data_IF_491958433106
#
_entry.id   IF_491958433106
#
_cell.length_a   1.000
_cell.length_b   1.000
_cell.length_c   1.000
_cell.angle_alpha   90.00
_cell.angle_beta   90.00
_cell.angle_gamma   90.00
#
_symmetry.space_group_name_H-M   'P 1'
#
loop_
_entity.id
_entity.type
_entity.pdbx_description
1 polymer ?
#
# COMPACT_ATOMS: atom_id res chain seq x y z
N UNK A 1 15.64 16.96 -10.60
CA UNK A 1 15.10 17.84 -9.65
C UNK A 1 15.68 16.40 -8.55
N UNK A 2 16.58 17.19 -7.50
CA UNK A 2 17.03 15.81 -6.40
C UNK A 2 15.98 16.26 -5.35
N UNK A 3 15.28 14.66 -5.35
CA UNK A 3 14.59 14.20 -4.56
C UNK A 3 15.34 14.34 -3.26
N UNK A 4 14.57 15.36 -1.77
CA UNK A 4 15.39 15.45 -0.66
C UNK A 4 14.48 14.44 0.17
N UNK A 5 15.63 13.86 0.77
CA UNK A 5 15.25 12.89 1.60
C UNK A 5 15.51 13.42 3.24
N UNK A 6 14.78 12.96 4.35
CA UNK A 6 15.18 13.32 5.69
C UNK A 6 15.19 12.08 6.97
N UNK A 7 15.87 12.46 7.76
CA UNK A 7 15.63 11.48 8.91
C UNK A 7 14.28 11.64 9.74
N UNK A 8 13.65 10.80 9.85
CA UNK A 8 12.65 10.59 11.11
C UNK A 8 12.88 9.74 12.22
N UNK A 9 12.09 9.89 12.80
CA UNK A 9 11.32 8.80 14.78
C UNK A 9 10.73 7.41 13.45
N UNK A 10 11.55 6.37 13.20
CA UNK A 10 10.51 5.43 12.51
C UNK A 10 9.48 4.22 13.59
N UNK A 11 9.91 4.39 15.30
CA UNK A 11 8.94 3.93 15.96
C UNK A 11 8.78 2.16 15.57
N UNK A 12 9.30 1.53 14.61
CA UNK A 12 9.24 0.23 14.29
C UNK A 12 9.76 -0.87 15.38
N UNK A 13 9.91 -0.31 16.26
CA UNK A 13 10.38 -0.84 17.57
C UNK A 13 9.37 -1.83 18.26
N UNK A 14 8.50 -1.45 18.45
CA UNK A 14 7.07 -2.27 18.75
C UNK A 14 6.67 -3.54 18.65
N UNK A 15 6.95 -3.86 17.40
CA UNK A 15 6.59 -5.05 16.49
C UNK A 15 7.52 -5.60 15.75
N UNK A 16 8.50 -4.95 15.17
CA UNK A 16 9.55 -5.29 14.00
C UNK A 16 9.78 -6.83 13.98
N UNK A 17 10.07 -7.15 15.11
CA UNK A 17 10.73 -8.27 15.46
C UNK A 17 9.64 -9.39 15.72
N UNK A 18 8.56 -9.26 15.61
CA UNK A 18 7.63 -10.32 15.99
C UNK A 18 7.18 -11.13 14.28
N UNK A 19 6.57 -12.58 14.63
CA UNK A 19 6.32 -13.20 13.71
C UNK A 19 4.89 -12.68 13.33
N UNK A 20 3.76 -12.67 12.07
CA UNK A 20 2.64 -12.42 11.57
C UNK A 20 2.03 -13.22 12.02
N UNK A 21 0.99 -13.14 13.16
CA UNK A 21 -0.71 -14.18 13.78
C UNK A 21 -1.22 -14.36 12.37
N UNK A 22 -1.44 -15.50 12.30
CA UNK A 22 -2.08 -15.80 10.94
C UNK A 22 -3.59 -16.16 11.36
N UNK A 23 -4.71 -14.99 11.12
CA UNK A 23 -5.77 -14.84 11.34
C UNK A 23 -6.71 -15.25 9.80
N UNK A 24 -7.28 -15.76 9.57
CA UNK A 24 -8.05 -16.24 8.36
C UNK A 24 -8.98 -16.98 7.89
N UNK A 25 -9.78 -17.44 9.53
CA UNK A 25 -11.02 -17.44 9.47
C UNK A 25 -12.24 -16.47 10.37
N UNK A 26 -12.30 -15.25 9.98
CA UNK A 26 -13.47 -14.49 10.58
C UNK A 26 -14.43 -15.26 10.32
N UNK A 27 -15.94 -14.79 11.22
CA UNK A 27 -17.45 -15.43 10.86
C UNK A 27 -17.77 -14.56 10.17
N UNK A 28 -17.30 -13.03 9.45
CA UNK A 28 -18.18 -12.41 8.53
C UNK A 28 -17.05 -11.59 8.05
N UNK A 29 -16.91 -11.76 6.75
CA UNK A 29 -15.87 -10.60 5.70
C UNK A 29 -16.14 -9.91 4.79
N UNK A 30 -15.83 -8.76 5.11
CA UNK A 30 -16.68 -7.17 4.25
C UNK A 30 -15.54 -7.10 3.34
N UNK A 31 -16.16 -6.94 1.88
CA UNK A 31 -15.87 -6.44 0.83
C UNK A 31 -16.38 -5.30 -0.08
N UNK A 32 -15.58 -4.55 -0.27
CA UNK A 32 -15.70 -2.98 -0.67
C UNK A 32 -16.11 -3.11 -1.91
N UNK A 33 -17.71 -2.56 -2.06
CA UNK A 33 -18.20 -2.38 -3.30
C UNK A 33 -17.35 -1.24 -3.94
N UNK A 34 -17.05 -0.16 -3.80
CA UNK A 34 -16.24 0.62 -4.40
C UNK A 34 -15.11 0.76 -3.98
N UNK A 35 -13.93 1.41 -4.60
CA UNK A 35 -12.86 2.43 -4.17
C UNK A 35 -12.69 3.90 -4.84
N UNK A 36 -11.25 4.50 -4.08
CA UNK A 36 -11.22 5.13 -4.24
C UNK A 36 -11.12 5.60 -5.95
N UNK A 37 -10.45 4.51 -6.81
CA UNK A 37 -10.39 4.73 -8.29
C UNK A 37 -11.61 4.03 -9.13
N UNK A 38 -12.49 3.74 -8.50
CA UNK A 38 -14.09 2.73 -8.89
C UNK A 38 -14.73 3.43 -8.14
N UNK A 39 -15.16 4.50 -8.61
CA UNK A 39 -16.43 4.90 -7.73
C UNK A 39 -17.77 4.05 -7.61
N UNK A 40 -18.23 3.40 -8.77
CA UNK A 40 -19.18 2.21 -8.87
C UNK A 40 -18.93 1.17 -9.15
N UNK A 41 -20.21 0.31 -8.95
CA UNK A 41 -19.97 -1.10 -9.55
C UNK A 41 -21.10 -2.01 -9.32
N UNK A 42 -21.00 -2.66 -10.15
CA UNK A 42 -22.00 -4.23 -10.31
C UNK A 42 -21.41 -5.27 -9.58
N UNK A 43 -23.07 -5.84 -9.02
CA UNK A 43 -22.49 -6.97 -8.33
C UNK A 43 -23.88 -8.09 -8.98
N UNK A 44 -23.00 -9.37 -9.12
CA UNK A 44 -23.68 -10.27 -9.46
C UNK A 44 -24.50 -11.53 -9.05
N UNK A 45 -23.76 -11.47 -7.45
CA UNK A 45 -24.54 -12.08 -6.53
C UNK A 45 -26.25 -11.28 -6.14
N UNK A 46 -27.12 -12.07 -5.26
CA UNK A 46 -28.02 -11.46 -4.61
C UNK A 46 -28.17 -12.22 -3.17
N UNK A 47 -28.81 -11.77 -2.14
CA UNK A 47 -29.03 -12.10 -0.90
C UNK A 47 -29.22 -13.78 -0.64
N UNK A 48 -28.33 -13.98 -0.08
CA UNK A 48 -28.58 -15.85 0.27
C UNK A 48 -27.93 -16.49 -0.74
N UNK A 49 -27.65 -16.24 -1.85
CA UNK A 49 -26.37 -16.75 -2.57
C UNK A 49 -24.94 -17.30 -2.05
N UNK A 50 -24.65 -18.83 -2.45
CA UNK A 50 -23.14 -18.87 -1.98
C UNK A 50 -22.21 -19.04 -2.97
N UNK A 51 -21.01 -18.48 -2.48
CA UNK A 51 -20.12 -18.10 -3.40
C UNK A 51 -18.51 -19.20 -2.92
N UNK A 52 -17.59 -19.26 -4.05
CA UNK A 52 -16.45 -19.78 -3.44
C UNK A 52 -15.68 -19.00 -3.47
N UNK A 53 -14.56 -19.51 -2.25
CA UNK A 53 -13.18 -18.33 -2.15
C UNK A 53 -12.12 -18.05 -3.49
N UNK A 54 -12.45 -16.63 -3.92
CA UNK A 54 -11.84 -16.54 -5.25
C UNK A 54 -13.00 -16.08 -5.93
N UNK A 55 -14.11 -16.46 -6.31
CA UNK A 55 -15.13 -16.16 -7.04
C UNK A 55 -15.30 -14.80 -7.66
N UNK A 56 -15.71 -14.79 -8.69
CA UNK A 56 -15.83 -12.93 -9.26
C UNK A 56 -17.38 -12.86 -9.06
N UNK A 57 -17.78 -12.02 -8.02
CA UNK A 57 -18.77 -11.82 -7.36
C UNK A 57 -19.29 -10.23 -8.25
N UNK A 58 -19.03 -9.22 -8.43
CA UNK A 58 -19.10 -8.10 -9.22
C UNK A 58 -17.50 -7.66 -10.03
N UNK A 59 -18.38 -6.26 -10.54
CA UNK A 59 -17.31 -5.42 -11.21
C UNK A 59 -17.12 -4.17 -10.81
N UNK A 60 -16.49 -3.43 -10.50
CA UNK A 60 -15.78 -1.92 -10.23
C UNK A 60 -15.40 -1.43 -11.53
N UNK A 61 -15.97 0.13 -11.63
CA UNK A 61 -15.43 0.45 -13.15
C UNK A 61 -15.36 1.59 -13.04
N UNK A 62 -14.13 2.12 -13.40
CA UNK A 62 -13.19 3.75 -13.65
C UNK A 62 -13.68 4.46 -14.64
N UNK A 63 -12.94 5.58 -15.31
CA UNK A 63 -13.12 6.52 -16.25
C UNK A 63 -12.54 5.39 -17.65
N UNK A 64 -11.50 4.37 -17.39
CA UNK A 64 -10.70 3.91 -18.38
C UNK A 64 -10.29 2.22 -18.13
N UNK A 65 -11.10 1.92 -17.22
CA UNK A 65 -10.48 0.41 -16.71
C UNK A 65 -11.78 -0.40 -15.77
N UNK A 66 -11.62 -1.63 -15.41
CA UNK A 66 -12.91 -2.31 -14.84
C UNK A 66 -11.81 -3.00 -14.20
N UNK A 67 -11.93 -3.37 -13.06
CA UNK A 67 -11.69 -4.27 -11.73
C UNK A 67 -12.18 -5.31 -10.95
N UNK A 68 -11.75 -6.42 -11.42
CA UNK A 68 -13.22 -7.44 -10.51
C UNK A 68 -13.39 -7.24 -9.49
N UNK A 69 -13.66 -7.46 -8.35
CA UNK A 69 -14.42 -8.20 -7.35
C UNK A 69 -14.63 -9.38 -7.11
N UNK A 70 -14.01 -10.42 -5.70
CA UNK A 70 -13.69 -11.38 -5.91
C UNK A 70 -13.80 -12.02 -4.50
N UNK A 71 -14.83 -12.62 -3.85
CA UNK A 71 -15.20 -13.28 -2.45
C UNK A 71 -13.47 -13.46 -2.16
N UNK A 72 -13.32 -13.47 -0.40
CA UNK A 72 -12.31 -13.81 -0.04
C UNK A 72 -12.64 -15.11 0.63
N UNK A 73 -13.63 -15.43 1.22
CA UNK A 73 -13.69 -16.86 1.75
C UNK A 73 -15.05 -17.53 0.70
N UNK A 74 -14.95 -18.53 1.03
CA UNK A 74 -16.63 -19.16 0.73
C UNK A 74 -17.57 -19.28 2.01
N UNK A 75 -18.36 -19.01 1.64
CA UNK A 75 -19.93 -18.83 2.26
C UNK A 75 -21.16 -17.63 1.40
N UNK A 76 -21.67 -17.46 2.49
CA UNK A 76 -23.16 -16.86 1.73
C UNK A 76 -23.37 -15.67 1.77
N UNK A 77 -24.08 -14.77 0.63
CA UNK A 77 -23.69 -13.53 1.15
C UNK A 77 -25.08 -13.09 1.55
N UNK A 78 -25.37 -12.23 2.99
CA UNK A 78 -25.72 -12.20 3.81
C UNK A 78 -26.66 -10.42 3.90
N UNK A 79 -26.21 -9.87 2.61
CA UNK A 79 -26.63 -8.55 3.01
C UNK A 79 -25.55 -7.52 2.70
N UNK A 80 -25.97 -6.17 2.66
CA UNK A 80 -24.89 -4.82 2.51
C UNK A 80 -24.77 -4.06 3.87
N UNK A 81 -23.18 -3.79 4.04
CA UNK A 81 -23.17 -2.73 5.60
C UNK A 81 -22.12 -1.72 5.26
N UNK A 82 -22.46 -0.50 6.55
CA UNK A 82 -21.55 0.41 5.81
C UNK A 82 -20.55 0.57 7.14
N UNK A 83 -18.67 0.70 6.12
CA UNK A 83 -17.98 0.68 6.99
C UNK A 83 -17.00 1.96 6.89
N UNK A 84 -15.83 2.24 7.51
CA UNK A 84 -14.80 3.06 7.00
C UNK A 84 -13.65 2.50 5.93
N UNK A 85 -13.59 2.96 5.05
CA UNK A 85 -12.86 2.99 3.88
C UNK A 85 -11.44 3.53 4.14
N UNK A 86 -10.14 3.34 3.84
CA UNK A 86 -9.27 3.73 4.11
C UNK A 86 -9.01 5.34 3.35
N UNK A 87 -10.18 6.00 2.59
CA UNK A 87 -10.25 7.26 1.93
C UNK A 87 -10.56 8.11 3.23
N UNK A 88 -10.75 7.29 4.60
CA UNK A 88 -11.80 8.19 6.05
C UNK A 88 -13.82 8.22 5.24
N UNK A 89 -14.07 7.92 4.45
CA UNK A 89 -15.28 7.90 3.66
C UNK A 89 -15.84 6.30 3.92
N UNK A 90 -17.19 6.56 4.61
CA UNK A 90 -18.79 5.24 5.11
C UNK A 90 -18.80 5.15 3.62
N UNK A 91 -18.40 3.49 3.06
CA UNK A 91 -18.46 3.10 2.11
C UNK A 91 -19.54 1.64 2.17
N UNK A 92 -19.67 1.30 1.09
CA UNK A 92 -20.68 0.01 1.14
C UNK A 92 -20.34 -1.39 1.06
N UNK A 93 -19.98 -2.08 1.93
CA UNK A 93 -19.30 -3.40 2.05
C UNK A 93 -20.41 -4.33 1.60
N UNK A 94 -20.17 -5.60 1.06
CA UNK A 94 -20.71 -6.66 0.86
C UNK A 94 -20.50 -7.79 1.86
N UNK A 95 -21.23 -8.20 2.74
CA UNK A 95 -21.29 -9.02 3.75
C UNK A 95 -21.43 -10.83 3.63
N UNK A 96 -20.39 -11.42 3.71
CA UNK A 96 -20.00 -12.93 3.40
C UNK A 96 -19.70 -13.37 5.18
N UNK A 97 -20.94 -14.55 5.13
CA UNK A 97 -21.03 -15.08 6.44
C UNK A 97 -20.60 -16.02 6.18
N UNK A 98 -18.93 -16.50 6.66
CA UNK A 98 -18.14 -17.45 6.32
C UNK A 98 -18.33 -18.90 6.77
N UNK A 99 -18.43 -19.40 5.92
CA UNK A 99 -18.84 -21.03 5.72
C UNK A 99 -17.54 -22.41 6.64
N UNK A 100 -16.54 -21.58 6.96
CA UNK A 100 -15.04 -22.11 7.34
C UNK A 100 -14.80 -23.19 6.64
N UNK A 101 -15.29 -23.91 5.05
CA UNK A 101 -14.38 -24.79 3.90
C UNK A 101 -13.31 -24.27 3.31
N UNK A 102 -13.66 -22.98 3.01
CA UNK A 102 -12.66 -22.50 2.20
C UNK A 102 -12.36 -22.87 0.73
N UNK A 103 -13.49 -23.38 0.33
CA UNK A 103 -14.02 -23.98 -1.38
C UNK A 103 -13.38 -22.93 -1.88
N UNK A 104 -12.20 -23.21 -2.77
CA UNK A 104 -11.76 -22.29 -3.62
C UNK A 104 -12.73 -22.30 -5.31
N UNK A 105 -12.91 -21.53 -5.67
CA UNK A 105 -13.37 -21.72 -6.97
C UNK A 105 -12.51 -21.96 -8.24
N UNK A 106 -13.32 -22.73 -9.12
CA UNK A 106 -13.10 -24.19 -10.28
C UNK A 106 -11.48 -23.09 -10.80
N UNK A 107 -11.28 -22.19 -11.39
CA UNK A 107 -10.56 -20.98 -11.61
C UNK A 107 -8.98 -21.09 -10.82
N UNK A 108 -9.18 -21.25 -9.80
CA UNK A 108 -7.47 -21.22 -9.05
C UNK A 108 -7.27 -22.41 -9.38
N UNK A 109 -6.29 -23.06 -10.72
CA UNK A 109 -5.12 -23.63 -10.31
C UNK A 109 -3.80 -23.45 -10.32
N UNK A 110 -3.12 -25.02 -9.67
CA UNK A 110 -1.49 -24.27 -9.78
C UNK A 110 -1.09 -25.39 -11.36
N UNK A 111 -0.19 -23.95 -12.08
CA UNK A 111 0.55 -23.90 -12.98
C UNK A 111 1.61 -24.71 -12.86
N UNK A 112 2.27 -25.57 -13.55
CA UNK A 112 3.49 -25.82 -13.61
C UNK A 112 4.28 -25.28 -14.39
N UNK A 113 5.64 -25.58 -13.73
CA UNK A 113 6.84 -24.54 -13.95
C UNK A 113 7.12 -24.50 -15.82
N UNK A 114 6.68 -25.70 -16.22
CA UNK A 114 6.87 -25.57 -17.84
C UNK A 114 5.22 -24.75 -18.27
N UNK A 115 4.46 -24.72 -17.94
CA UNK A 115 3.42 -23.60 -18.12
C UNK A 115 3.36 -22.40 -17.90
N UNK A 116 4.39 -22.10 -16.54
CA UNK A 116 4.70 -20.81 -16.57
C UNK A 116 5.68 -19.87 -17.48
N UNK A 117 6.70 -21.17 -17.89
CA UNK A 117 7.65 -20.42 -18.36
C UNK A 117 7.04 -20.09 -20.43
N UNK A 118 6.19 -21.16 -20.61
CA UNK A 118 5.33 -20.58 -21.84
C UNK A 118 4.67 -19.24 -21.56
N UNK A 119 4.03 -19.09 -20.61
CA UNK A 119 3.04 -17.77 -20.95
C UNK A 119 4.00 -16.59 -21.47
N UNK A 120 2.97 -15.78 -22.49
CA UNK A 120 3.45 -14.55 -22.81
C UNK A 120 3.33 -13.45 -22.12
N UNK A 121 3.90 -12.09 -22.45
CA UNK A 121 3.24 -11.19 -21.72
C UNK A 121 2.01 -10.84 -21.65
N UNK A 122 1.20 -11.05 -22.99
CA UNK A 122 0.25 -11.05 -23.28
C UNK A 122 -0.69 -12.33 -22.27
N UNK A 123 -0.45 -13.30 -21.89
CA UNK A 123 -1.13 -13.91 -20.98
C UNK A 123 -1.27 -13.73 -19.89
N UNK A 124 0.24 -13.25 -19.08
CA UNK A 124 0.33 -12.98 -17.59
C UNK A 124 -0.24 -11.10 -17.23
N UNK A 125 -0.39 -10.30 -18.47
CA UNK A 125 -0.92 -9.25 -18.33
C UNK A 125 -3.09 -9.93 -18.03
N UNK A 126 -3.42 -10.74 -18.95
CA UNK A 126 -4.49 -11.02 -19.33
C UNK A 126 -4.99 -11.47 -17.42
N UNK A 127 -4.42 -12.77 -16.72
CA UNK A 127 -3.86 -12.77 -15.89
C UNK A 127 -4.03 -12.16 -14.52
N UNK A 128 -2.86 -11.06 -14.82
CA UNK A 128 -3.10 -10.23 -13.65
C UNK A 128 -4.17 -9.53 -13.45
N UNK A 129 -5.13 -8.89 -14.89
CA UNK A 129 -6.15 -8.62 -14.85
C UNK A 129 -6.99 -9.05 -14.18
N UNK A 130 -7.11 -10.38 -14.56
CA UNK A 130 -8.46 -11.21 -13.71
C UNK A 130 -7.87 -11.34 -12.20
N UNK A 131 -7.02 -11.65 -11.89
CA UNK A 131 -6.63 -11.44 -10.41
C UNK A 131 -7.33 -10.04 -10.15
N UNK A 132 -7.63 -9.10 -10.38
CA UNK A 132 -7.91 -7.63 -10.16
C UNK A 132 -6.46 -7.33 -9.26
N UNK A 133 -5.25 -7.37 -9.21
CA UNK A 133 -4.18 -7.15 -9.30
C UNK A 133 -3.66 -5.71 -8.85
N UNK A 134 -3.43 -5.15 -7.68
CA UNK A 134 -3.17 -3.54 -7.42
C UNK A 134 -1.95 -3.39 -6.90
N UNK A 135 -1.46 -2.35 -7.02
CA UNK A 135 -0.28 -2.10 -6.18
C UNK A 135 -0.26 -1.97 -4.60
N UNK A 136 0.02 -3.03 -3.66
CA UNK A 136 -0.26 -3.62 -2.20
C UNK A 136 1.09 -2.17 -1.67
N UNK A 137 1.50 -1.58 -2.00
CA UNK A 137 2.17 -0.66 -1.25
C UNK A 137 1.48 0.64 -0.73
N UNK A 138 0.41 0.79 -1.42
CA UNK A 138 -0.34 2.08 -1.05
C UNK A 138 -0.80 2.86 -2.13
N UNK A 139 -0.68 2.78 -3.67
CA UNK A 139 -0.75 3.72 -4.74
C UNK A 139 -1.87 3.06 -5.38
N UNK A 140 -2.25 1.48 -5.15
CA UNK A 140 -3.99 1.04 -5.48
C UNK A 140 -4.33 0.60 -7.49
N UNK A 141 -3.06 1.43 -7.59
CA UNK A 141 -3.30 1.28 -9.29
C UNK A 141 -2.98 -0.37 -9.71
N UNK A 142 -3.82 -0.26 -10.99
CA UNK A 142 -4.15 -1.48 -11.65
C UNK A 142 -2.79 -1.98 -12.01
N UNK A 143 -1.98 -3.47 -11.76
CA UNK A 143 -0.75 -3.64 -11.67
C UNK A 143 -0.54 -4.28 -13.48
N UNK A 144 -1.79 -4.99 -13.79
CA UNK A 144 -1.71 -5.24 -15.24
C UNK A 144 -1.58 -4.13 -16.22
N UNK A 145 -1.68 -2.77 -16.09
CA UNK A 145 -1.73 -1.46 -17.08
C UNK A 145 -0.42 -1.33 -16.95
N UNK A 146 0.67 -1.67 -15.89
CA UNK A 146 2.32 -1.69 -15.97
C UNK A 146 2.63 -2.54 -17.10
N UNK A 147 1.95 -3.77 -17.23
CA UNK A 147 2.13 -5.08 -17.79
C UNK A 147 2.11 -4.52 -19.55
N UNK A 148 1.32 -3.66 -19.69
CA UNK A 148 0.60 -3.19 -21.03
C UNK A 148 1.47 -2.15 -22.02
N UNK A 149 2.50 -1.96 -20.95
CA UNK A 149 3.50 -1.13 -21.39
C UNK A 149 4.27 -1.44 -22.71
N UNK A 150 4.98 -0.60 -24.59
CA UNK A 150 5.27 -1.29 -24.92
C UNK A 150 6.72 -0.22 -25.47
N UNK A 151 7.53 0.11 -23.73
CA UNK A 151 8.34 0.93 -23.73
C UNK A 151 9.30 -0.52 -23.34
N UNK A 152 10.77 -0.73 -23.51
CA UNK A 152 11.83 -1.49 -23.24
C UNK A 152 12.26 -1.04 -22.28
N UNK A 153 11.78 -1.75 -21.34
CA UNK A 153 12.49 -2.52 -19.88
C UNK A 153 13.75 -3.06 -19.48
N UNK A 154 14.62 -2.15 -19.12
CA UNK A 154 16.04 -2.44 -18.63
C UNK A 154 16.71 -2.85 -17.19
N UNK A 155 15.54 -2.83 -16.45
CA UNK A 155 15.53 -2.59 -15.21
C UNK A 155 14.08 -2.68 -14.41
N UNK A 156 14.41 -4.19 -13.39
CA UNK A 156 12.83 -3.91 -12.88
C UNK A 156 13.46 -3.78 -11.24
N UNK A 157 12.54 -2.79 -10.49
CA UNK A 157 13.48 -2.15 -9.07
C UNK A 157 11.66 -2.63 -7.77
N UNK A 158 12.45 -3.58 -6.97
CA UNK A 158 11.12 -3.93 -6.00
C UNK A 158 11.78 -2.93 -4.67
N UNK A 159 10.73 -2.54 -4.56
CA UNK A 159 10.32 -1.46 -3.24
C UNK A 159 10.18 -2.74 -1.89
N UNK A 160 11.25 -2.71 -1.18
CA UNK A 160 11.07 -3.49 0.04
C UNK A 160 11.47 -2.45 1.37
N UNK A 161 11.44 -0.85 0.82
CA UNK A 161 12.13 0.29 2.01
C UNK A 161 11.11 0.18 3.21
N UNK A 162 9.78 0.44 2.36
CA UNK A 162 8.99 0.26 3.82
C UNK A 162 9.29 2.17 4.66
N UNK A 163 9.08 2.91 4.42
CA UNK A 163 9.53 4.17 4.53
C UNK A 163 9.02 4.79 5.67
N UNK A 164 7.59 4.28 5.67
CA UNK A 164 6.71 5.10 6.62
C UNK A 164 6.57 4.86 7.97
N UNK A 165 6.92 5.39 9.05
CA UNK A 165 7.02 4.88 10.50
C UNK A 165 6.05 3.87 11.10
N UNK A 166 5.80 3.19 12.18
CA UNK A 166 5.25 2.39 12.70
C UNK A 166 4.85 0.95 11.75
N UNK A 167 4.95 1.37 10.64
CA UNK A 167 4.69 0.04 9.45
C UNK A 167 5.70 -0.78 9.61
N UNK A 168 5.10 -2.20 9.64
CA UNK A 168 6.50 -3.46 9.72
C UNK A 168 5.88 -4.39 8.26
N UNK A 169 5.11 -4.58 8.25
CA UNK A 169 4.10 -5.24 6.95
C UNK A 169 4.65 -6.02 5.98
N UNK A 170 5.47 -4.56 5.40
CA UNK A 170 6.79 -5.50 4.08
C UNK A 170 7.92 -6.01 4.78
N UNK A 171 8.37 -5.33 5.97
CA UNK A 171 9.25 -5.56 6.74
C UNK A 171 8.93 -7.75 6.79
N UNK A 172 7.77 -7.81 7.51
CA UNK A 172 8.12 -9.35 8.21
C UNK A 172 7.41 -10.38 6.65
N UNK A 173 6.84 -9.69 5.74
CA UNK A 173 6.19 -10.24 4.69
C UNK A 173 7.82 -10.66 4.24
N UNK A 174 8.42 -10.07 3.73
CA UNK A 174 10.09 -9.94 2.84
C UNK A 174 10.35 -11.33 4.30
N UNK A 175 9.97 -11.47 5.30
CA UNK A 175 11.47 -12.42 5.84
C UNK A 175 10.17 -13.94 5.85
N UNK A 176 8.99 -13.83 5.66
CA UNK A 176 8.22 -14.83 5.99
C UNK A 176 7.66 -15.51 4.48
N UNK A 177 8.11 -14.90 2.95
CA UNK A 177 7.79 -15.11 1.97
C UNK A 177 9.21 -14.66 0.74
N UNK A 178 9.85 -15.22 0.88
CA UNK A 178 11.05 -14.54 0.07
C UNK A 178 11.60 -14.88 -1.28
N UNK A 179 11.00 -16.14 -1.08
CA UNK A 179 11.72 -17.07 -2.14
C UNK A 179 9.90 -16.78 -3.49
N UNK A 180 9.00 -16.14 -2.86
CA UNK A 180 7.77 -16.01 -3.53
C UNK A 180 7.80 -14.49 -3.91
N UNK A 181 8.55 -13.86 -3.34
CA UNK A 181 9.10 -12.48 -3.80
C UNK A 181 10.09 -12.63 -4.95
N UNK A 182 11.40 -13.84 -5.21
CA UNK A 182 11.97 -14.17 -6.25
C UNK A 182 11.53 -14.56 -7.15
N UNK A 183 10.47 -15.48 -7.10
CA UNK A 183 9.84 -16.13 -8.05
C UNK A 183 9.11 -15.38 -9.25
N UNK A 184 8.20 -14.52 -8.27
CA UNK A 184 7.70 -13.31 -8.94
C UNK A 184 7.94 -12.02 -9.51
N UNK A 185 9.66 -11.78 -9.06
CA UNK A 185 10.67 -11.17 -9.97
C UNK A 185 10.88 -11.80 -11.26
N UNK A 186 11.41 -13.33 -11.45
CA UNK A 186 11.62 -14.09 -12.37
C UNK A 186 10.53 -13.87 -13.57
N UNK A 187 9.19 -13.73 -13.11
CA UNK A 187 8.06 -13.93 -13.61
C UNK A 187 7.70 -12.60 -14.08
N UNK A 188 8.29 -11.21 -13.76
CA UNK A 188 8.17 -10.12 -13.88
C UNK A 188 9.58 -9.97 -15.16
N UNK A 189 10.16 -10.31 -15.02
CA UNK A 189 11.34 -10.47 -16.01
C UNK A 189 11.31 -11.08 -16.85
N UNK A 190 11.12 -12.73 -16.82
CA UNK A 190 9.98 -12.94 -18.04
C UNK A 190 9.15 -12.49 -18.96
N UNK A 191 8.04 -11.28 -18.73
CA UNK A 191 7.27 -11.03 -19.25
C UNK A 191 7.44 -9.22 -19.85
N UNK A 192 8.42 -8.67 -19.08
CA UNK A 192 9.08 -7.58 -19.61
C UNK A 192 10.93 -7.87 -20.93
N UNK A 193 10.79 -9.20 -20.89
CA UNK A 193 12.06 -10.22 -21.13
C UNK A 193 13.67 -8.87 -20.66
N UNK A 194 13.02 -8.64 -19.40
CA UNK A 194 14.28 -8.19 -18.55
C UNK A 194 15.63 -8.53 -17.85
N UNK A 195 16.59 -8.54 -18.52
CA UNK A 195 17.72 -9.32 -17.56
C UNK A 195 18.50 -8.88 -16.18
N UNK A 196 17.61 -7.23 -15.52
CA UNK A 196 18.21 -6.88 -14.33
C UNK A 196 17.12 -6.81 -13.08
N UNK A 197 17.51 -7.20 -12.13
CA UNK A 197 16.05 -6.67 -11.24
C UNK A 197 17.00 -6.25 -9.78
N UNK A 198 16.77 -5.29 -9.16
CA UNK A 198 17.24 -4.81 -7.96
C UNK A 198 15.79 -5.04 -6.33
N UNK A 199 16.10 -5.53 -5.64
CA UNK A 199 15.88 -5.58 -4.19
C UNK A 199 15.82 -4.52 -3.39
N UNK A 200 15.65 -3.17 -3.36
CA UNK A 200 15.47 -2.16 -2.63
C UNK A 200 14.73 -2.36 -1.18
N UNK A 201 16.01 -2.27 -0.37
CA UNK A 201 15.67 -2.45 1.37
C UNK A 201 16.22 -1.58 2.17
N UNK A 202 16.06 -0.52 3.48
CA UNK A 202 16.47 0.12 3.85
C UNK A 202 18.08 -0.84 4.58
N UNK A 203 19.22 0.14 4.69
CA UNK A 203 20.55 -0.56 4.85
C UNK A 203 20.82 -1.16 6.42
N UNK A 204 19.64 -0.43 7.15
CA UNK A 204 19.43 -0.95 8.49
C UNK A 204 18.84 -2.00 8.67
N UNK A 205 17.73 -2.96 7.84
CA UNK A 205 17.40 -3.86 8.10
C UNK A 205 18.65 -5.14 7.53
N UNK A 206 19.33 -5.79 9.03
CA UNK A 206 20.27 -6.55 8.48
C UNK A 206 19.87 -7.99 8.11
N UNK A 207 18.32 -8.37 9.15
CA UNK A 207 17.88 -9.21 9.25
C UNK A 207 17.50 -9.73 7.66
N UNK A 208 17.04 -8.88 6.89
CA UNK A 208 16.48 -9.07 5.29
C UNK A 208 17.24 -9.19 4.59
N UNK A 209 18.53 -8.33 4.77
CA UNK A 209 19.68 -8.62 3.84
C UNK A 209 20.43 -9.67 3.85
N UNK A 210 20.47 -10.60 5.21
CA UNK A 210 21.10 -11.81 5.49
C UNK A 210 20.40 -13.16 4.92
N UNK A 211 18.66 -13.14 4.71
CA UNK A 211 18.00 -14.16 4.45
C UNK A 211 18.49 -13.61 2.99
N UNK A 212 17.91 -12.74 2.26
CA UNK A 212 18.45 -12.47 0.89
C UNK A 212 19.33 -12.44 0.31
N UNK A 213 20.44 -12.53 0.96
CA UNK A 213 22.11 -12.57 0.56
C UNK A 213 22.23 -14.46 0.18
N UNK A 214 21.82 -14.90 1.64
CA UNK A 214 21.91 -16.16 1.37
C UNK A 214 20.67 -17.02 0.27
N UNK A 215 19.78 -16.69 0.33
CA UNK A 215 18.77 -17.24 -1.16
C UNK A 215 18.95 -17.13 -2.26
N UNK A 216 19.47 -15.84 -2.72
CA UNK A 216 19.81 -15.28 -4.21
C UNK A 216 21.47 -16.08 -4.62
N UNK A 217 22.35 -16.33 -3.27
CA UNK A 217 23.61 -17.26 -3.58
C UNK A 217 22.97 -19.13 -4.06
N UNK A 218 21.97 -19.17 -3.15
CA UNK A 218 21.42 -20.85 -3.47
C UNK A 218 20.48 -20.74 -4.61
N UNK A 219 19.69 -19.32 -5.45
CA UNK A 219 19.52 -19.34 -6.24
C UNK A 219 20.30 -19.33 -7.67
N UNK A 220 21.63 -18.64 -7.75
CA UNK A 220 22.48 -18.40 -8.50
C UNK A 220 22.25 -17.77 -9.70
N UNK A 221 20.90 -16.87 -9.66
CA UNK A 221 21.03 -16.04 -10.74
C UNK A 221 21.58 -14.35 -10.52
N UNK A 222 22.28 -14.34 -11.10
CA UNK A 222 23.11 -13.00 -10.89
C UNK A 222 22.27 -11.83 -11.37
N UNK A 223 21.30 -12.04 -12.37
CA UNK A 223 20.87 -10.98 -12.38
C UNK A 223 19.63 -10.06 -11.81
N UNK A 224 19.43 -10.88 -10.17
CA UNK A 224 18.79 -10.38 -9.27
C UNK A 224 19.82 -9.39 -7.91
N UNK A 225 20.15 -8.47 -7.98
CA UNK A 225 20.69 -8.12 -6.96
C UNK A 225 19.70 -7.25 -5.61
N UNK A 226 20.70 -7.50 -4.62
CA UNK A 226 20.06 -6.65 -3.60
C UNK A 226 20.85 -5.06 -3.19
N UNK A 227 19.92 -4.35 -2.94
CA UNK A 227 20.49 -2.87 -3.58
C UNK A 227 20.14 -2.68 -1.61
N UNK A 228 21.01 -1.77 -0.67
CA UNK A 228 20.57 -1.35 0.62
C UNK A 228 20.86 -0.03 0.46
N UNK A 229 18.93 1.07 0.58
CA UNK A 229 19.31 2.20 0.57
C UNK A 229 19.38 3.40 1.97
N UNK A 230 19.53 4.06 1.67
CA UNK A 230 19.87 5.14 3.26
C UNK A 230 17.99 5.08 3.81
N UNK A 231 18.45 5.26 5.33
CA UNK A 231 17.62 4.97 6.20
C UNK A 231 17.11 6.31 6.58
N UNK A 232 16.19 7.06 5.57
CA UNK A 232 15.46 8.04 5.11
C UNK A 232 13.93 8.28 4.94
N UNK A 233 13.35 9.60 4.70
CA UNK A 233 12.22 9.47 4.42
C UNK A 233 12.18 10.54 3.50
N UNK A 234 11.37 10.17 2.43
CA UNK A 234 10.38 9.17 1.90
C UNK A 234 10.94 8.59 0.74
N UNK A 235 12.35 7.90 1.54
CA UNK A 235 13.14 6.75 0.83
C UNK A 235 12.21 5.78 -0.29
N UNK A 236 11.13 5.60 0.10
CA UNK A 236 10.38 4.67 -0.25
C UNK A 236 9.53 4.93 -1.69
N UNK A 237 8.92 6.85 -1.53
CA UNK A 237 8.82 6.80 -3.13
C UNK A 237 9.82 6.65 -4.21
N UNK A 238 8.97 6.43 -5.62
CA UNK A 238 9.38 5.73 -6.08
C UNK A 238 10.76 6.66 -7.04
N UNK A 239 10.61 7.98 -6.97
CA UNK A 239 11.66 8.89 -7.06
C UNK A 239 12.96 8.68 -6.70
N UNK A 240 12.87 8.89 -5.27
CA UNK A 240 14.11 8.63 -4.69
C UNK A 240 14.84 7.66 -4.61
N UNK A 241 13.99 6.19 -4.50
CA UNK A 241 14.06 4.85 -4.66
C UNK A 241 15.35 4.79 -6.08
N UNK A 242 14.82 5.56 -7.50
CA UNK A 242 15.15 5.13 -8.31
C UNK A 242 16.50 5.84 -8.31
N UNK A 243 16.50 7.02 -8.17
CA UNK A 243 17.50 7.85 -7.65
C UNK A 243 18.70 7.43 -7.22
N UNK A 244 18.92 6.39 -6.16
CA UNK A 244 19.38 6.06 -5.03
C UNK A 244 19.90 4.66 -5.41
N UNK A 245 19.02 4.10 -6.49
CA UNK A 245 19.21 2.43 -7.04
C UNK A 245 20.01 2.33 -7.82
N UNK A 246 19.56 4.07 -9.13
CA UNK A 246 20.03 3.55 -10.27
C UNK A 246 21.02 4.67 -10.82
N UNK A 247 21.12 6.20 -9.92
CA UNK A 247 21.57 6.89 -10.34
C UNK A 247 20.49 7.89 -10.84
N UNK A 248 19.67 7.54 -12.00
CA UNK A 248 19.05 7.92 -12.73
C UNK A 248 17.92 8.94 -12.02
N UNK A 249 17.95 10.54 -12.74
CA UNK A 249 16.99 11.38 -12.13
C UNK A 249 15.41 11.31 -13.11
N UNK A 250 14.36 11.20 -12.54
CA UNK A 250 13.18 11.22 -13.27
C UNK A 250 12.61 12.71 -13.17
N UNK A 251 11.93 13.57 -14.11
CA UNK A 251 11.64 14.46 -14.20
C UNK A 251 10.32 14.94 -13.53
N UNK A 252 9.52 15.66 -13.29
CA UNK A 252 8.68 15.73 -12.29
C UNK A 252 7.09 14.98 -13.41
N UNK A 253 6.54 14.21 -13.13
CA UNK A 253 5.55 14.16 -13.74
C UNK A 253 5.86 12.70 -14.82
N UNK A 254 7.38 12.50 -14.93
CA UNK A 254 8.03 11.61 -15.57
C UNK A 254 7.73 9.91 -15.54
N UNK A 255 7.08 8.99 -15.91
CA UNK A 255 6.90 7.68 -15.83
C UNK A 255 8.30 7.01 -15.63
N UNK A 256 8.88 6.28 -14.46
CA UNK A 256 10.04 5.42 -14.56
C UNK A 256 10.03 4.09 -15.72
N UNK A 257 9.39 4.00 -16.62
CA UNK A 257 9.08 3.16 -18.30
C UNK A 257 9.55 4.40 -19.07
N UNK A 258 9.75 5.57 -18.84
CA UNK A 258 10.08 6.76 -19.83
C UNK A 258 11.81 6.45 -19.87
N UNK A 259 12.01 5.55 -19.05
CA UNK A 259 13.64 5.55 -18.52
C UNK A 259 14.03 3.84 -18.32
N UNK A 260 13.24 3.18 -19.20
CA UNK A 260 13.56 1.55 -19.52
C UNK A 260 12.93 1.16 -18.05
N UNK A 261 12.61 1.45 -16.66
CA UNK A 261 12.52 1.10 -15.35
C UNK A 261 10.98 0.71 -15.34
N UNK A 262 10.90 -0.45 -14.48
CA UNK A 262 9.50 -0.74 -13.95
C UNK A 262 10.07 -0.72 -12.28
N UNK A 263 8.91 -0.52 -11.73
CA UNK A 263 8.88 -0.91 -9.89
C UNK A 263 7.70 -1.52 -9.86
N UNK A 264 8.21 -2.19 -8.94
CA UNK A 264 6.64 -3.16 -7.82
C UNK A 264 6.80 -2.90 -6.49
N UNK A 265 6.20 -3.43 -5.83
CA UNK A 265 6.28 -3.10 -4.22
C UNK A 265 6.73 -4.61 -3.48
N UNK A 266 7.14 -4.92 -2.40
CA UNK A 266 7.03 -6.03 -2.26
C UNK A 266 6.05 -7.35 -1.72
N UNK A 267 4.83 -6.61 -1.47
CA UNK A 267 3.31 -7.07 -1.27
C UNK A 267 2.95 -7.20 -2.72
N UNK A 268 2.94 -6.76 -3.83
CA UNK A 268 2.71 -6.57 -5.18
C UNK A 268 2.72 -7.72 -5.67
N UNK A 269 4.67 -8.49 -5.20
CA UNK A 269 5.38 -9.20 -6.08
C UNK A 269 4.85 -10.66 -5.79
N UNK A 270 4.14 -11.01 -4.01
CA UNK A 270 3.10 -11.68 -3.71
C UNK A 270 2.30 -12.15 -4.21
N UNK A 271 1.76 -10.97 -4.67
CA UNK A 271 0.67 -10.80 -5.17
C UNK A 271 0.26 -11.49 -6.53
N UNK A 272 1.61 -10.96 -7.37
CA UNK A 272 2.11 -11.41 -8.69
C UNK A 272 2.22 -13.19 -8.54
N UNK A 273 3.42 -13.53 -7.75
CA UNK A 273 3.35 -14.65 -7.79
C UNK A 273 2.04 -16.04 -7.50
N UNK A 274 0.88 -15.83 -6.54
CA UNK A 274 -0.33 -15.92 -6.27
C UNK A 274 -0.88 -15.54 -7.83
N UNK A 275 -0.91 -14.95 -8.59
CA UNK A 275 -1.88 -14.75 -9.73
C UNK A 275 -1.37 -15.65 -10.75
N UNK A 276 0.03 -15.47 -11.18
CA UNK A 276 1.05 -16.32 -11.67
C UNK A 276 0.69 -17.85 -11.81
N UNK A 277 1.18 -18.47 -10.52
CA UNK A 277 1.28 -19.71 -10.22
C UNK A 277 0.11 -20.54 -9.94
N UNK A 278 -1.00 -19.71 -9.54
CA UNK A 278 -2.64 -20.28 -8.83
C UNK A 278 -3.49 -19.85 -9.89
N UNK A 279 -3.27 -18.64 -10.70
CA UNK A 279 -5.24 -17.98 -10.77
C UNK A 279 -5.39 -17.42 -10.02
N UNK A 280 -5.10 -16.91 -8.40
CA UNK A 280 -5.30 -16.42 -7.35
C UNK A 280 -5.01 -15.16 -7.28
N UNK A 281 -6.42 -14.27 -7.23
CA UNK A 281 -6.27 -12.94 -6.93
C UNK A 281 -6.23 -12.97 -5.07
N UNK A 282 -5.64 -11.22 -4.85
CA UNK A 282 -5.39 -10.95 -3.38
C UNK A 282 -6.58 -11.36 -2.45
N UNK A 283 -6.33 -12.47 -1.55
CA UNK A 283 -7.73 -12.40 -0.35
C UNK A 283 -7.06 -12.57 0.69
N UNK A 284 -5.25 -12.58 1.18
CA UNK A 284 -4.68 -12.70 2.28
C UNK A 284 -3.71 -11.62 2.22
N UNK A 285 -3.65 -10.67 3.47
CA UNK A 285 -2.77 -9.68 3.56
C UNK A 285 -1.49 -9.94 4.77
N UNK A 286 -0.91 -9.30 4.51
CA UNK A 286 0.05 -8.65 5.52
C UNK A 286 -0.29 -7.28 6.03
N UNK A 287 -0.72 -7.05 7.50
CA UNK A 287 -0.61 -5.98 8.42
C UNK A 287 -0.09 -5.73 9.25
N UNK A 288 -0.04 -4.47 9.53
CA UNK A 288 0.74 -3.45 11.37
C UNK A 288 -0.57 -3.39 11.89
N UNK A 289 -0.92 -3.81 13.35
CA UNK A 289 -1.63 -2.98 13.78
C UNK A 289 -0.92 -2.96 14.95
N UNK A 290 -1.15 -1.36 15.60
CA UNK A 290 0.50 -0.66 16.23
C UNK A 290 -0.47 0.68 16.56
N UNK A 291 0.47 1.14 17.72
CA UNK A 291 0.40 2.81 18.59
C UNK A 291 0.29 2.65 19.67
N UNK A 292 0.58 3.85 20.65
CA UNK A 292 0.50 3.45 21.96
C UNK A 292 -0.61 3.55 22.77
N UNK A 293 -2.02 3.44 21.72
CA UNK A 293 -3.23 3.27 22.22
C UNK A 293 -3.84 2.00 22.40
N UNK A 294 -3.08 0.68 22.28
CA UNK A 294 -3.06 -0.68 22.16
C UNK A 294 -2.41 -1.12 22.92
N UNK A 295 -2.93 -2.35 23.80
CA UNK A 295 -2.28 -2.92 24.68
C UNK A 295 -1.03 -4.04 23.93
N UNK A 296 -1.37 -4.58 22.77
CA UNK A 296 -0.30 -5.47 22.28
C UNK A 296 -0.01 -5.26 20.84
N UNK A 297 0.59 -4.14 20.44
CA UNK A 297 1.02 -4.17 19.01
C UNK A 297 1.40 -5.55 18.19
N UNK A 298 0.56 -5.58 16.75
CA UNK A 298 1.33 -6.72 16.36
C UNK A 298 1.05 -6.89 15.01
N UNK A 299 2.29 -7.79 14.49
CA UNK A 299 1.67 -8.06 12.77
C UNK A 299 0.36 -9.24 12.69
N UNK A 300 -0.04 -9.37 11.49
CA UNK A 300 -1.60 -10.33 11.41
C UNK A 300 -0.96 -10.22 9.51
N UNK A 301 -1.00 -11.99 9.17
CA UNK A 301 -1.71 -12.33 8.24
C UNK A 301 -3.42 -12.42 8.29
N UNK A 302 -3.81 -11.50 7.15
CA UNK A 302 -5.21 -11.68 7.69
C UNK A 302 -6.37 -12.08 6.03
N UNK A 303 -7.16 -11.91 6.28
CA UNK A 303 -8.06 -12.34 5.10
C UNK A 303 -8.29 -11.03 5.05
N UNK A 304 -8.41 -10.38 3.66
CA UNK A 304 -9.45 -9.23 3.17
C UNK A 304 -10.66 -9.14 3.38
N UNK A 305 -11.11 -8.20 4.02
CA UNK A 305 -12.29 -8.26 4.29
C UNK A 305 -12.50 -8.18 6.17
N UNK A 306 -11.55 -8.66 6.79
CA UNK A 306 -11.45 -8.72 8.04
C UNK A 306 -11.75 -7.47 9.05
N UNK A 307 -13.03 -7.45 10.00
CA UNK A 307 -13.21 -6.10 10.79
C UNK A 307 -11.65 -6.53 11.68
N UNK A 308 -11.51 -4.99 11.90
CA UNK A 308 -10.08 -5.07 13.22
C UNK A 308 -10.77 -5.29 14.43
N UNK A 309 -11.87 -4.92 14.57
CA UNK A 309 -12.58 -4.61 15.61
C UNK A 309 -12.00 -6.45 16.45
N UNK A 310 -12.03 -7.33 15.05
CA UNK A 310 -12.17 -8.85 15.93
C UNK A 310 -10.77 -9.20 16.17
N UNK A 311 -9.79 -8.39 15.42
CA UNK A 311 -7.99 -8.63 15.65
C UNK A 311 -7.81 -7.45 17.16
N UNK A 312 -8.52 -6.24 17.15
CA UNK A 312 -8.13 -5.81 18.89
C UNK A 312 -8.98 -6.63 19.70
N UNK A 313 -9.75 -6.93 19.71
CA UNK A 313 -10.43 -7.76 20.72
C UNK A 313 -9.65 -9.56 21.07
N UNK A 314 -9.66 -10.12 20.31
CA UNK A 314 -8.83 -11.17 19.97
C UNK A 314 -7.85 -11.59 20.68
N UNK A 315 -6.84 -10.28 19.74
CA UNK A 315 -5.14 -10.67 19.75
C UNK A 315 -4.30 -9.41 20.54
N UNK A 316 -5.12 -8.15 20.06
CA UNK A 316 -4.28 -6.86 20.70
C UNK A 316 -4.60 -6.74 22.02
N UNK A 317 -5.47 -7.33 22.65
CA UNK A 317 -6.18 -7.22 24.15
C UNK A 317 -6.68 -6.03 24.36
N UNK A 318 -7.13 -5.00 23.56
CA UNK A 318 -7.90 -4.06 23.46
C UNK A 318 -6.98 -2.51 23.77
N UNK A 319 -7.69 -1.62 23.85
CA UNK A 319 -6.96 -0.17 24.38
C UNK A 319 -6.18 0.02 25.72
N UNK A 320 -5.01 0.97 25.87
CA UNK A 320 -4.46 0.91 27.04
C UNK A 320 -5.29 2.02 27.81
N UNK A 321 -5.79 2.67 27.90
CA UNK A 321 -6.59 3.71 28.40
C UNK A 321 -7.79 4.02 27.18
N UNK A 322 -8.92 3.18 27.98
CA UNK A 322 -10.18 3.31 27.33
C UNK A 322 -10.91 4.29 27.28
N UNK A 323 -10.99 5.28 28.27
CA UNK A 323 -11.40 5.91 28.41
C UNK A 323 -10.51 7.54 28.05
N UNK A 324 -9.59 7.47 26.92
CA UNK A 324 -8.88 8.59 26.22
C UNK A 324 -9.69 8.39 24.81
N UNK A 325 -9.68 9.23 24.02
CA UNK A 325 -10.27 9.95 22.53
C UNK A 325 -9.08 8.94 21.93
N UNK A 326 -9.51 8.05 21.10
CA UNK A 326 -8.67 7.21 19.85
C UNK A 326 -8.49 8.48 18.84
N UNK A 327 -7.41 8.23 17.95
CA UNK A 327 -6.92 8.26 16.53
C UNK A 327 -6.60 7.27 15.93
N UNK A 328 -7.52 6.70 15.01
CA UNK A 328 -6.86 6.07 14.12
C UNK A 328 -6.93 6.36 12.78
N UNK A 329 -5.65 5.83 12.31
CA UNK A 329 -5.30 5.95 10.91
C UNK A 329 -5.25 4.51 10.33
N UNK A 330 -5.77 4.46 9.18
CA UNK A 330 -5.52 3.48 7.95
C UNK A 330 -4.13 4.05 7.00
N UNK A 331 -3.34 3.40 7.21
CA UNK A 331 -1.61 3.32 6.38
C UNK A 331 -0.55 3.70 7.42
N UNK A 332 0.59 4.43 6.86
CA UNK A 332 1.14 5.61 7.64
C UNK A 332 1.02 6.67 8.42
N UNK A 333 1.94 7.24 9.46
CA UNK A 333 1.46 8.46 10.27
C UNK A 333 1.77 9.82 9.06
N UNK A 334 2.06 9.37 8.13
CA UNK A 334 3.01 10.36 7.39
C UNK A 334 1.41 10.64 6.38
N UNK A 335 1.31 9.59 5.53
CA UNK A 335 0.71 9.24 4.00
C UNK A 335 -0.51 9.21 4.34
N UNK A 336 -0.97 8.38 5.72
CA UNK A 336 -2.28 7.59 6.07
C UNK A 336 -3.83 8.67 5.82
N UNK A 337 -4.58 8.14 5.98
CA UNK A 337 -5.91 9.03 6.53
C UNK A 337 -6.64 8.68 7.60
N UNK A 338 -6.97 9.54 8.46
CA UNK A 338 -7.40 9.41 10.25
C UNK A 338 -9.06 9.14 9.64
N UNK A 339 -9.67 8.08 10.78
CA UNK A 339 -10.95 7.81 10.70
C UNK A 339 -11.44 8.13 12.03
N UNK A 340 -12.88 8.08 11.98
CA UNK A 340 -13.33 8.82 13.75
C UNK A 340 -13.35 7.92 14.55
N UNK A 341 -13.59 5.98 14.16
CA UNK A 341 -13.68 5.09 14.95
C UNK A 341 -12.76 3.55 14.50
N UNK A 342 -12.99 2.85 15.30
CA UNK A 342 -12.16 1.32 15.02
C UNK A 342 -13.32 0.42 13.94
N UNK A 343 -14.33 1.18 13.43
CA UNK A 343 -15.35 0.57 12.28
C UNK A 343 -14.40 0.51 10.79
N UNK A 344 -13.32 -0.36 10.76
CA UNK A 344 -12.65 -0.03 9.87
C UNK A 344 -12.13 -1.38 9.08
N UNK A 345 -12.59 -1.88 8.00
CA UNK A 345 -12.25 -2.87 7.41
C UNK A 345 -10.81 -3.21 6.29
N UNK A 346 -10.07 -4.09 6.88
CA UNK A 346 -9.09 -4.57 6.47
C UNK A 346 -9.38 -4.83 4.46
N UNK A 347 -9.12 -3.90 3.76
CA UNK A 347 -9.19 -4.05 2.20
C UNK A 347 -7.88 -4.30 1.68
N UNK A 348 -7.32 -4.53 0.34
CA UNK A 348 -6.59 -5.00 -0.43
C UNK A 348 -5.16 -4.14 -0.10
N UNK A 349 -5.96 -2.89 -0.09
CA UNK A 349 -4.76 -1.77 0.07
C UNK A 349 -4.78 -1.33 1.50
N UNK A 350 -5.02 -1.82 2.53
CA UNK A 350 -4.50 -1.60 3.79
C UNK A 350 -3.18 -2.60 3.97
N UNK A 351 -1.96 -1.55 4.74
CA UNK A 351 -0.96 -1.89 5.23
C UNK A 351 -0.51 -1.90 6.59
N UNK A 352 -1.32 -1.12 7.22
CA UNK A 352 -1.54 -1.30 8.94
C UNK A 352 -2.46 -0.37 9.17
N UNK A 353 -2.57 -0.37 10.65
CA UNK A 353 -3.73 0.36 11.34
C UNK A 353 -3.00 1.00 12.45
N UNK A 354 -2.86 1.89 12.58
CA UNK A 354 -2.17 3.05 13.72
C UNK A 354 -3.63 3.23 14.58
N UNK A 355 -3.10 3.34 16.30
CA UNK A 355 -4.40 3.86 17.13
C UNK A 355 -3.33 4.15 18.12
N UNK A 356 -3.82 5.73 18.62
CA UNK A 356 -2.80 6.55 18.86
C UNK A 356 -3.61 7.32 20.41
N UNK A 357 -3.49 7.68 21.46
CA UNK A 357 -4.07 8.15 22.09
C UNK A 357 -4.02 9.70 21.76
N UNK A 358 -5.49 10.25 21.62
CA UNK A 358 -5.30 11.86 21.17
C UNK A 358 -4.66 12.86 22.22
N UNK A 359 -3.83 13.02 22.39
CA UNK A 359 -3.39 14.32 23.03
C UNK A 359 -3.39 15.37 22.46
N UNK A 360 -4.21 16.35 23.61
CA UNK A 360 -4.67 17.57 23.68
C UNK A 360 -3.93 18.20 23.94
N UNK A 361 -2.61 18.32 23.99
CA UNK A 361 -1.44 19.37 24.12
C UNK A 361 -0.89 19.58 22.84
N UNK A 362 -1.21 18.98 21.14
CA UNK A 362 -0.73 19.66 20.35
C UNK A 362 -1.73 20.84 19.74
N UNK A 363 -1.63 21.92 20.42
CA UNK A 363 -2.41 23.10 19.98
C UNK A 363 -1.82 23.66 18.96
N UNK A 364 -2.23 23.67 17.41
CA UNK A 364 -1.46 24.84 16.62
C UNK A 364 -1.50 26.15 16.74
N UNK A 365 -0.50 26.62 17.15
CA UNK A 365 0.06 27.90 16.99
C UNK A 365 0.19 29.06 15.79
N UNK A 366 0.05 30.44 15.92
CA UNK A 366 0.61 30.91 14.89
C UNK A 366 2.01 30.77 14.22
N UNK A 367 2.11 30.73 12.52
CA UNK A 367 2.83 30.75 11.80
C UNK A 367 4.01 31.73 12.47
N UNK A 368 5.10 31.05 12.90
CA UNK A 368 6.73 31.64 12.93
C UNK A 368 7.66 32.10 11.90
N UNK A 369 7.40 31.50 10.47
CA UNK A 369 7.87 32.00 9.34
C UNK A 369 9.25 30.99 9.45
N UNK A 370 9.85 30.27 10.88
CA UNK A 370 11.09 29.59 10.45
C UNK A 370 11.59 28.78 9.50
N UNK A 371 10.73 28.27 8.16
CA UNK A 371 11.09 27.86 6.82
C UNK A 371 11.34 26.41 6.87
N UNK A 372 11.01 26.00 8.00
CA UNK A 372 10.99 24.24 7.72
C UNK A 372 9.87 23.50 7.62
N UNK A 373 9.02 23.83 6.61
CA UNK A 373 8.25 23.34 5.86
C UNK A 373 8.67 23.45 4.68
N UNK A 374 9.28 24.39 4.29
CA UNK A 374 10.08 24.59 2.69
C UNK A 374 11.37 24.17 2.53
N UNK A 375 12.62 23.77 3.62
CA UNK A 375 13.47 23.02 3.96
C UNK A 375 13.32 21.60 3.67
N UNK A 376 11.86 21.16 4.53
CA UNK A 376 11.71 19.83 4.66
C UNK A 376 11.22 18.62 3.44
N UNK A 377 10.75 19.86 2.35
CA UNK A 377 9.68 19.53 1.10
C UNK A 377 10.98 18.55 0.07
N UNK A 378 10.40 17.38 -0.46
CA UNK A 378 11.27 16.77 -1.31
C UNK A 378 10.80 16.99 -2.40
N UNK A 379 9.89 17.78 -3.29
CA UNK A 379 9.48 18.51 -4.29
C UNK A 379 10.07 19.62 -4.57
N UNK A 380 10.53 20.40 -3.78
CA UNK A 380 11.14 21.62 -3.58
C UNK A 380 9.75 22.30 -3.72
N UNK A 381 8.54 22.15 -2.46
CA UNK A 381 7.45 23.62 -2.94
C UNK A 381 7.70 24.94 -1.93
N UNK A 382 6.95 25.32 -2.06
CA UNK A 382 7.09 25.98 -0.50
C UNK A 382 5.49 26.08 0.30
N UNK A 383 5.23 25.07 1.01
CA UNK A 383 4.17 25.08 1.55
C UNK A 383 3.55 25.96 2.32
N UNK A 384 4.10 26.72 2.99
CA UNK A 384 3.84 27.09 3.61
C UNK A 384 3.02 29.18 2.93
N UNK A 385 3.43 29.21 1.30
CA UNK A 385 2.96 30.21 0.68
C UNK A 385 1.89 29.49 -0.01
N UNK A 386 1.90 28.07 -0.44
CA UNK A 386 0.25 27.28 -0.71
C UNK A 386 -0.64 27.78 0.24
N UNK A 387 -0.31 27.62 1.73
CA UNK A 387 -1.05 27.72 3.01
C UNK A 387 -1.85 28.85 3.04
N UNK A 388 -0.52 29.90 2.60
CA UNK A 388 -1.41 31.16 2.74
C UNK A 388 -2.40 31.64 1.90
N UNK A 389 -2.05 31.22 0.47
CA UNK A 389 -2.71 31.56 -1.00
C UNK A 389 -4.40 30.57 -0.75
N UNK A 390 -4.52 29.84 0.21
CA UNK A 390 -5.55 29.00 0.34
C UNK A 390 -6.05 29.95 1.48
N UNK A 391 -5.46 30.31 2.59
CA UNK A 391 -6.48 30.92 3.60
C UNK A 391 -6.81 32.48 3.24
N UNK A 392 -6.47 32.78 2.17
CA UNK A 392 -6.19 33.86 1.51
C UNK A 392 -7.84 34.04 -0.10
N UNK A 393 -8.71 32.32 0.02
CA UNK A 393 -8.61 31.60 -1.31
C UNK A 393 -8.10 32.37 -3.20
N UNK A 394 -7.06 32.94 -2.31
CA UNK A 394 -6.71 33.09 -3.98
C UNK A 394 -5.76 32.42 -5.03
N UNK A 395 -6.63 31.55 -6.02
CA UNK A 395 -6.46 30.74 -6.68
C UNK A 395 -5.83 31.12 -7.84
N UNK A 396 -5.40 32.56 -8.45
CA UNK A 396 -4.13 32.58 -8.83
C UNK A 396 -2.79 32.03 -8.08
N UNK A 397 -2.44 32.70 -7.57
CA UNK A 397 -1.60 32.50 -6.35
C UNK A 397 -1.05 30.89 -6.55
N UNK A 398 -2.12 29.82 -6.03
CA UNK A 398 -2.25 28.65 -5.67
C UNK A 398 -1.86 27.92 -6.78
N UNK A 399 -2.38 28.24 -8.22
CA UNK A 399 -1.85 28.03 -9.34
C UNK A 399 -0.54 28.07 -9.39
N UNK A 400 -0.12 29.43 -9.77
CA UNK A 400 1.41 29.90 -9.59
C UNK A 400 2.70 28.79 -8.74
N UNK A 401 2.10 28.79 -7.46
CA UNK A 401 2.98 27.12 -6.63
C UNK A 401 2.88 26.11 -6.94
N UNK A 402 1.73 25.69 -8.01
CA UNK A 402 2.20 24.66 -8.41
C UNK A 402 1.97 23.28 -7.02
N UNK A 403 1.06 23.69 -6.78
CA UNK A 403 0.69 22.16 -5.51
C UNK A 403 -0.01 21.04 -6.07
N UNK A 404 0.19 21.04 -7.72
CA UNK A 404 -0.39 19.63 -8.12
C UNK A 404 0.98 18.70 -8.00
N UNK A 405 1.95 19.35 -7.65
CA UNK A 405 3.35 18.45 -7.50
C UNK A 405 3.75 18.15 -6.16
N UNK A 406 3.03 18.18 -5.55
CA UNK A 406 2.82 17.82 -3.76
C UNK A 406 2.62 16.14 -4.00
N UNK A 407 3.56 15.75 -3.15
CA UNK A 407 3.63 14.10 -2.90
C UNK A 407 2.81 13.78 -1.93
N UNK A 408 2.11 14.53 -0.89
CA UNK A 408 1.30 14.43 0.03
C UNK A 408 2.10 13.43 1.65
N UNK A 409 3.47 13.57 1.25
CA UNK A 409 4.58 13.03 2.21
C UNK A 409 4.13 13.39 3.88
N UNK A 410 3.62 14.39 4.59
CA UNK A 410 3.28 15.12 5.48
C UNK A 410 4.46 15.69 6.22
N UNK A 411 5.81 15.86 5.35
CA UNK A 411 7.07 16.27 6.52
C UNK A 411 6.81 17.80 6.48
N UNK A 412 5.83 18.64 5.64
CA UNK A 412 5.99 20.07 6.24
C UNK A 412 4.99 20.25 7.41
N UNK A 413 4.40 19.77 7.55
CA UNK A 413 3.27 19.26 8.75
C UNK A 413 3.75 18.62 10.03
N UNK A 414 4.77 17.68 9.89
CA UNK A 414 5.78 16.65 10.74
C UNK A 414 7.09 18.26 11.54
N UNK A 415 7.32 18.73 10.60
CA UNK A 415 8.85 19.93 10.35
C UNK A 415 8.09 20.84 11.11
N UNK A 416 6.67 21.23 11.48
CA UNK A 416 5.81 22.78 11.95
C UNK A 416 6.52 22.31 13.31
N UNK A 417 7.15 23.58 13.87
CA UNK A 417 7.62 23.93 15.11
C UNK A 417 5.66 24.70 15.82
N UNK A 418 5.36 25.25 15.02
CA UNK A 418 4.31 25.45 15.37
C UNK A 418 2.66 24.57 15.01
N UNK A 419 3.30 23.18 15.01
CA UNK A 419 2.09 22.47 14.83
C UNK A 419 0.81 22.67 13.84
N UNK A 420 1.24 23.65 13.03
CA UNK A 420 0.25 23.57 11.67
C UNK A 420 0.14 22.82 10.87
N UNK A 421 -1.10 21.96 10.21
CA UNK A 421 -1.15 21.26 9.68
C UNK A 421 -1.08 21.47 8.05
N UNK A 422 0.10 21.97 7.78
CA UNK A 422 0.33 22.57 6.63
C UNK A 422 0.08 21.56 5.44
N UNK A 423 0.53 20.06 5.32
CA UNK A 423 -0.15 19.21 4.40
C UNK A 423 -1.40 19.86 4.08
N UNK A 424 -2.70 19.22 4.79
CA UNK A 424 -3.92 19.52 4.93
C UNK A 424 -4.17 21.24 3.77
N UNK A 425 -3.53 22.11 4.16
CA UNK A 425 -3.79 23.60 3.80
C UNK A 425 -3.19 23.18 1.87
N UNK A 426 -2.31 22.17 1.62
CA UNK A 426 -1.66 21.29 0.48
C UNK A 426 -2.68 21.20 -0.53
N UNK A 427 -3.43 19.90 0.44
CA UNK A 427 -4.08 18.90 -0.14
C UNK A 427 -5.83 19.87 -0.72
N UNK A 428 -5.60 21.02 -0.22
CA UNK A 428 -6.96 21.77 -0.60
C UNK A 428 -6.10 22.55 -1.41
N UNK A 429 -5.43 23.29 -1.56
CA UNK A 429 -4.19 23.47 -2.88
C UNK A 429 -4.67 22.85 -4.24
N UNK A 430 -4.45 21.04 -3.86
CA UNK A 430 -4.27 20.53 -5.37
C UNK A 430 -6.10 20.61 -5.44
N UNK A 431 -6.97 20.56 -4.86
CA UNK A 431 -8.57 20.56 -5.24
C UNK A 431 -8.63 21.86 -6.12
N UNK A 432 -8.06 23.01 -5.36
CA UNK A 432 -8.39 24.18 -6.22
C UNK A 432 -7.93 24.96 -7.69
N UNK A 433 -6.40 23.93 -7.79
CA UNK A 433 -5.72 24.29 -8.91
C UNK A 433 -6.40 22.99 -10.04
N UNK A 434 -7.31 22.37 -9.49
CA UNK A 434 -8.13 21.72 -10.69
C UNK A 434 -9.12 22.12 -10.93
N UNK A 435 -9.84 23.13 -10.54
CA UNK A 435 -10.87 23.76 -10.70
C UNK A 435 -10.64 25.39 -11.39
#
# INVERSE_FOLDING_TARGET
>A
MIAKTTHIKDTKKLVGSLPAIRYTEPKYLYIAMANARCPKADLFIKEGDHVNSCQVIGMRHAAFFDQPIHATCSGTFVGMEKHYHRNGKLTDFIKIENDFKDTLDPSVKQRTPEEIAALTKEDMTEIVKNCALVGLGGSSFPTYIKFQTDKPINMILINGIECEPYITADHRLMLEYPYRIIDAIKYAMQAFKCDKAKICIKSKYKDIKQVYEEILKDYGDNRIELCCVKNYYPQGWEVAMIKEATGIELKPGELPSNRGIMNFNVSTMVGLYKAIKYNMPVIKRFITITGDGIKKPMNFRVRVGTSIKDLLDEYCGGYIHPEKDKVFIIGGPMMGNSVPSDDIIITKTVTSIIILDKDNSDVEQPCVRCGSCVLSCPVHLEPVQIMNAVKAMDKDRIKKLNPLRCIECGLCAYSCTSKIQVTDYVRRAKIFAKL
#
